data_IF_464045365266
#
_entry.id   IF_464045365266
#
_cell.length_a   1.000
_cell.length_b   1.000
_cell.length_c   1.000
_cell.angle_alpha   90.00
_cell.angle_beta   90.00
_cell.angle_gamma   90.00
#
_symmetry.space_group_name_H-M   'P 1'
#
loop_
_entity.id
_entity.type
_entity.pdbx_description
1 polymer ?
#
# COMPACT_ATOMS: atom_id res chain seq x y z
N UNK A 1 3.82 -20.78 -7.12
CA UNK A 1 3.70 -19.28 -6.20
C UNK A 1 2.36 -18.95 -6.22
N UNK A 2 1.67 -19.27 -5.08
CA UNK A 2 0.02 -19.04 -4.87
C UNK A 2 -0.26 -17.38 -5.18
N UNK A 3 -1.44 -17.95 -6.08
CA UNK A 3 -1.82 -16.81 -6.83
C UNK A 3 -2.09 -15.22 -5.53
N UNK A 4 -2.42 -15.67 -4.76
CA UNK A 4 -2.55 -14.72 -3.17
C UNK A 4 -1.06 -13.83 -3.49
N UNK A 5 0.34 -14.57 -3.03
CA UNK A 5 1.23 -13.90 -3.19
C UNK A 5 1.52 -12.96 -3.99
N UNK A 6 1.25 -13.20 -5.63
CA UNK A 6 1.19 -12.23 -6.68
C UNK A 6 0.13 -11.41 -6.37
N UNK A 7 -0.94 -11.38 -5.81
CA UNK A 7 -2.08 -10.56 -5.48
C UNK A 7 -1.48 -9.06 -4.24
N UNK A 8 -0.54 -9.29 -3.21
CA UNK A 8 -0.01 -8.76 -2.58
C UNK A 8 0.97 -7.54 -3.49
N UNK A 9 1.50 -7.97 -4.35
CA UNK A 9 2.08 -6.72 -5.46
C UNK A 9 1.06 -5.63 -5.46
N UNK A 10 -0.27 -5.56 -5.97
CA UNK A 10 -1.31 -4.91 -6.80
C UNK A 10 -1.22 -3.98 -6.13
N UNK A 11 -0.95 -3.47 -4.55
CA UNK A 11 -1.40 -2.13 -3.54
C UNK A 11 -0.32 -1.46 -4.06
N UNK A 12 1.56 -1.71 -3.68
CA UNK A 12 2.61 -1.05 -4.26
C UNK A 12 2.69 -0.86 -5.42
N UNK A 13 1.98 -1.66 -6.90
CA UNK A 13 2.17 -1.33 -7.95
C UNK A 13 0.89 0.06 -8.21
N UNK A 14 -0.28 -0.12 -7.80
CA UNK A 14 -1.13 0.94 -8.24
C UNK A 14 -0.41 2.23 -7.43
N UNK A 15 -0.18 2.23 -6.26
CA UNK A 15 0.32 3.39 -5.79
C UNK A 15 1.45 3.77 -6.52
N UNK A 16 2.38 3.06 -7.02
CA UNK A 16 3.63 3.70 -7.79
C UNK A 16 3.09 4.29 -8.99
N UNK A 17 2.24 3.43 -10.03
CA UNK A 17 1.92 3.71 -11.27
C UNK A 17 1.03 5.20 -10.67
N UNK A 18 -0.12 5.28 -9.81
CA UNK A 18 -0.46 6.90 -9.49
C UNK A 18 -0.03 7.69 -8.92
N UNK A 19 1.48 7.59 -8.61
CA UNK A 19 2.47 8.55 -8.30
C UNK A 19 3.23 8.85 -9.43
N UNK A 20 3.22 8.00 -9.88
CA UNK A 20 4.52 8.42 -11.53
C UNK A 20 3.51 9.02 -12.27
N UNK A 21 1.89 8.93 -12.39
CA UNK A 21 1.17 9.40 -13.45
C UNK A 21 0.96 10.90 -12.93
N UNK A 22 1.23 10.68 -11.74
CA UNK A 22 0.54 11.96 -10.77
C UNK A 22 2.03 13.69 -11.54
N UNK A 23 3.34 13.01 -11.54
CA UNK A 23 4.59 13.72 -11.21
C UNK A 23 4.48 14.11 -12.94
N UNK A 24 4.07 12.42 -13.84
CA UNK A 24 3.96 13.06 -15.10
C UNK A 24 3.34 13.98 -15.88
N UNK A 25 1.89 14.13 -15.18
CA UNK A 25 0.67 14.89 -15.68
C UNK A 25 1.23 16.22 -15.03
N UNK A 26 1.95 16.61 -14.02
CA UNK A 26 2.97 17.61 -13.40
C UNK A 26 4.19 18.17 -14.74
N UNK A 27 4.68 17.30 -15.22
CA UNK A 27 5.72 18.09 -15.89
C UNK A 27 5.12 18.21 -17.19
N UNK A 28 4.39 17.25 -17.63
CA UNK A 28 3.94 17.88 -18.95
C UNK A 28 3.07 19.08 -19.16
N UNK A 29 2.25 19.34 -17.82
CA UNK A 29 1.86 20.51 -17.50
C UNK A 29 2.89 21.59 -17.78
N UNK A 30 4.07 21.30 -17.08
CA UNK A 30 5.28 22.77 -17.26
C UNK A 30 5.86 22.52 -18.77
N UNK A 31 5.73 21.70 -19.76
CA UNK A 31 5.77 22.19 -21.38
C UNK A 31 4.70 21.87 -22.13
N UNK A 32 3.49 22.10 -21.61
CA UNK A 32 2.66 23.02 -22.34
C UNK A 32 1.11 23.42 -21.43
N UNK A 33 1.41 24.63 -21.23
CA UNK A 33 0.45 25.39 -20.21
C UNK A 33 -0.80 25.77 -20.53
N UNK A 34 -0.79 25.76 -21.79
CA UNK A 34 -2.11 26.08 -22.00
C UNK A 34 -2.71 25.14 -22.01
N UNK A 35 -2.95 23.66 -22.09
CA UNK A 35 -3.85 22.37 -22.71
C UNK A 35 -4.50 22.45 -20.92
N UNK A 36 -5.80 22.72 -21.87
CA UNK A 36 -7.16 22.98 -20.34
C UNK A 36 -7.17 21.05 -20.03
N UNK A 37 -6.69 20.10 -20.83
CA UNK A 37 -6.94 18.93 -20.33
C UNK A 37 -6.01 18.80 -19.41
N UNK A 38 -4.91 18.96 -19.47
CA UNK A 38 -3.53 19.03 -18.55
C UNK A 38 -4.16 19.54 -17.36
N UNK A 39 -4.94 20.33 -17.14
CA UNK A 39 -4.87 21.36 -16.06
C UNK A 39 -6.07 20.33 -15.42
N UNK A 40 -7.23 19.85 -16.22
CA UNK A 40 -8.29 19.06 -15.63
C UNK A 40 -7.35 18.06 -15.02
N UNK A 41 -6.56 17.16 -15.70
CA UNK A 41 -6.23 16.00 -15.06
C UNK A 41 -5.06 16.46 -13.80
N UNK A 42 -4.31 17.45 -14.27
CA UNK A 42 -3.80 17.43 -12.73
C UNK A 42 -4.15 18.03 -11.34
N UNK A 43 -5.44 18.79 -12.11
CA UNK A 43 -6.40 19.68 -10.62
C UNK A 43 -7.27 18.21 -10.30
N UNK A 44 -7.87 17.70 -10.99
CA UNK A 44 -8.87 17.52 -10.83
C UNK A 44 -8.92 15.73 -10.41
N UNK A 45 -8.10 15.02 -11.05
CA UNK A 45 -7.86 13.81 -11.06
C UNK A 45 -6.71 13.58 -9.92
N UNK A 46 -5.74 14.00 -9.88
CA UNK A 46 -4.65 14.02 -9.30
C UNK A 46 -4.12 14.93 -8.15
N UNK A 47 -5.39 15.94 -7.87
CA UNK A 47 -4.63 16.72 -7.01
C UNK A 47 -5.12 16.29 -5.43
N UNK A 48 -4.70 15.16 -5.50
CA UNK A 48 -4.91 14.42 -3.77
C UNK A 48 -3.37 14.65 -3.74
N UNK A 49 -2.51 13.97 -4.77
CA UNK A 49 -1.30 14.31 -4.54
C UNK A 49 -0.84 15.46 -4.37
N UNK A 50 -1.32 16.59 -4.97
CA UNK A 50 -0.69 18.08 -4.70
C UNK A 50 -0.83 18.22 -2.92
N UNK A 51 -2.63 17.76 -2.43
CA UNK A 51 -2.07 18.38 -1.08
C UNK A 51 -1.43 17.23 -0.07
N UNK A 52 -1.29 16.01 -0.41
CA UNK A 52 -0.27 15.28 0.25
C UNK A 52 1.35 15.64 0.35
N UNK A 53 1.52 16.40 -0.94
CA UNK A 53 2.95 17.05 -0.96
C UNK A 53 2.77 18.33 -0.39
N UNK A 54 1.77 19.34 -0.30
CA UNK A 54 2.18 20.54 0.15
C UNK A 54 1.66 20.02 1.79
N UNK A 55 1.35 19.00 2.29
CA UNK A 55 1.60 18.53 4.10
C UNK A 55 2.98 17.90 4.40
N UNK A 56 3.64 17.33 3.13
CA UNK A 56 4.72 16.40 3.36
C UNK A 56 5.86 17.49 3.12
N UNK A 57 6.01 19.02 2.25
CA UNK A 57 6.81 19.56 2.09
C UNK A 57 7.19 20.57 3.64
N UNK A 58 5.97 20.68 4.78
CA UNK A 58 6.03 21.41 5.51
C UNK A 58 7.14 20.55 6.52
N UNK A 59 7.03 19.03 5.98
CA UNK A 59 8.59 18.04 7.24
C UNK A 59 9.12 17.86 6.15
N UNK A 60 9.57 17.99 4.93
CA UNK A 60 10.35 17.38 4.28
C UNK A 60 10.34 18.05 2.78
N UNK A 61 11.48 18.96 2.43
CA UNK A 61 11.22 20.41 1.42
C UNK A 61 12.06 19.69 0.23
N UNK A 62 11.49 18.39 -0.46
CA UNK A 62 12.41 17.69 -1.51
C UNK A 62 11.29 17.88 -2.56
N UNK A 63 11.52 18.32 -3.29
CA UNK A 63 10.85 18.17 -4.97
C UNK A 63 10.44 16.97 -5.23
N UNK A 64 9.32 16.00 -5.53
CA UNK A 64 9.75 14.82 -6.03
C UNK A 64 9.46 13.83 -4.90
N UNK A 65 9.95 14.06 -3.35
CA UNK A 65 9.79 13.07 -2.28
C UNK A 65 9.00 12.09 -2.27
N UNK A 66 7.93 12.60 -2.42
CA UNK A 66 6.50 11.52 -2.96
C UNK A 66 6.64 10.18 -3.87
N UNK A 67 7.29 10.46 -5.02
CA UNK A 67 7.88 9.53 -6.10
C UNK A 67 8.95 8.92 -5.64
N UNK A 68 10.45 9.57 -5.31
CA UNK A 68 11.13 8.81 -5.30
C UNK A 68 11.46 8.47 -3.75
N UNK A 69 10.70 9.48 -2.74
CA UNK A 69 11.34 9.17 -1.51
C UNK A 69 10.36 8.06 -0.76
N UNK A 70 8.97 7.82 -1.19
CA UNK A 70 8.20 7.25 -0.49
C UNK A 70 7.74 5.75 -1.84
N UNK A 71 6.98 5.97 -3.07
CA UNK A 71 6.25 5.08 -4.00
C UNK A 71 7.36 4.24 -5.06
N UNK A 72 8.61 4.83 -5.24
CA UNK A 72 10.04 3.89 -5.75
C UNK A 72 10.66 3.17 -4.61
N UNK A 73 10.87 3.20 -3.16
CA UNK A 73 11.44 2.58 -2.72
C UNK A 73 10.50 1.31 -1.84
N UNK A 74 9.35 1.74 -2.03
CA UNK A 74 8.04 0.61 -1.77
C UNK A 74 8.02 -0.39 -3.14
N UNK A 75 7.98 0.21 -4.56
CA UNK A 75 8.12 -0.89 -5.43
C UNK A 75 8.94 -1.22 -5.40
N UNK A 76 10.26 -1.10 -4.90
CA UNK A 76 11.34 -1.63 -4.84
C UNK A 76 11.58 -2.56 -4.54
N UNK A 77 11.31 -2.57 -2.99
CA UNK A 77 10.79 -3.27 -1.72
C UNK A 77 9.75 -4.94 -2.16
N UNK A 78 8.62 -4.17 -2.92
CA UNK A 78 7.76 -5.13 -3.10
C UNK A 78 7.93 -6.26 -4.83
N UNK A 79 9.15 -5.44 -5.38
CA UNK A 79 10.21 -5.84 -6.54
C UNK A 79 10.85 -7.63 -6.04
N UNK A 80 11.86 -6.45 -4.98
CA UNK A 80 12.71 -7.39 -4.50
C UNK A 80 11.52 -8.60 -3.45
N UNK A 81 10.94 -8.51 -2.73
CA UNK A 81 10.09 -9.42 -2.09
C UNK A 81 9.62 -10.41 -3.39
N UNK A 82 9.36 -10.00 -4.28
CA UNK A 82 8.65 -10.68 -5.49
C UNK A 82 10.01 -11.92 -6.09
N UNK A 83 10.92 -11.19 -6.67
CA UNK A 83 12.24 -11.78 -6.88
C UNK A 83 13.20 -12.44 -5.92
N UNK A 84 13.09 -12.17 -5.12
CA UNK A 84 13.55 -12.92 -3.94
C UNK A 84 12.83 -13.85 -2.75
N UNK A 85 11.25 -14.21 -3.26
CA UNK A 85 10.80 -14.81 -2.70
C UNK A 85 10.35 -14.44 -0.91
N UNK A 86 10.97 -13.12 -0.88
CA UNK A 86 10.99 -12.56 0.58
C UNK A 86 10.00 -11.80 1.47
N UNK A 87 8.92 -13.05 2.16
CA UNK A 87 7.77 -12.49 2.64
C UNK A 87 8.13 -11.52 3.40
N UNK A 88 9.02 -11.32 4.36
CA UNK A 88 8.94 -10.08 5.39
C UNK A 88 9.43 -8.62 4.63
N UNK A 89 10.14 -8.26 3.09
CA UNK A 89 10.15 -7.32 2.44
C UNK A 89 8.79 -7.19 1.81
N UNK A 90 7.77 -8.30 1.54
CA UNK A 90 6.67 -8.15 1.24
C UNK A 90 5.95 -7.78 2.41
N UNK A 91 5.92 -8.20 3.29
CA UNK A 91 4.89 -7.69 4.46
C UNK A 91 5.09 -6.28 5.07
N UNK A 92 6.53 -5.60 5.17
CA UNK A 92 6.76 -4.16 5.24
C UNK A 92 6.59 -3.26 3.97
N UNK A 93 6.34 -3.97 2.77
CA UNK A 93 5.75 -3.15 1.46
C UNK A 93 4.42 -2.93 1.61
N UNK A 94 3.56 -3.65 1.96
CA UNK A 94 2.45 -3.63 2.36
C UNK A 94 1.76 -3.34 2.43
N UNK A 95 2.56 -3.10 4.42
CA UNK A 95 1.59 -2.63 5.60
C UNK A 95 2.32 -0.64 4.95
N UNK A 96 3.27 -0.02 4.84
CA UNK A 96 4.19 0.81 4.32
C UNK A 96 2.91 1.76 3.13
N UNK A 97 2.65 1.08 2.54
CA UNK A 97 1.39 0.82 1.50
C UNK A 97 0.46 1.22 1.69
N UNK A 98 -0.16 0.55 2.50
CA UNK A 98 -1.58 0.84 3.50
C UNK A 98 -1.09 2.46 4.20
N UNK A 99 -0.47 2.49 5.38
CA UNK A 99 -0.36 3.91 6.25
C UNK A 99 -0.39 4.70 5.03
N UNK A 100 0.73 4.46 3.79
CA UNK A 100 0.38 6.24 2.85
C UNK A 100 -1.12 6.01 2.65
N UNK A 101 -1.63 5.05 1.72
CA UNK A 101 -2.35 5.42 1.60
C UNK A 101 -3.51 5.60 2.40
N UNK A 102 -3.44 5.54 4.15
CA UNK A 102 -4.34 6.15 4.75
C UNK A 102 -3.73 7.44 5.09
N UNK A 103 -2.64 8.09 4.71
CA UNK A 103 -2.30 9.08 4.84
C UNK A 103 -2.20 10.44 3.42
N UNK A 104 -2.95 9.64 2.33
CA UNK A 104 -3.54 10.27 1.41
C UNK A 104 -5.04 11.07 1.77
N UNK A 105 -5.88 9.60 2.89
CA UNK A 105 -7.25 9.71 2.73
C UNK A 105 -7.07 10.94 3.62
N UNK A 106 -5.93 11.02 5.19
CA UNK A 106 -5.83 12.50 6.36
C UNK A 106 -5.51 13.59 5.29
N UNK A 107 -3.97 13.40 4.56
CA UNK A 107 -4.39 14.97 3.68
C UNK A 107 -5.27 15.81 3.15
N UNK A 108 -6.28 14.64 2.32
CA UNK A 108 -7.82 14.82 1.66
C UNK A 108 -8.56 14.88 3.39
N UNK A 109 -8.86 15.03 3.91
CA UNK A 109 -9.59 15.44 5.30
C UNK A 109 -9.13 16.45 6.14
N UNK A 110 -7.95 16.71 6.03
CA UNK A 110 -7.19 18.00 6.89
C UNK A 110 -7.28 18.87 6.14
N UNK A 111 -7.60 19.33 5.29
CA UNK A 111 -7.58 20.72 3.90
C UNK A 111 -6.18 21.07 3.52
N UNK A 112 -6.32 22.36 2.74
CA UNK A 112 -5.05 22.92 2.70
C UNK A 112 -4.43 24.06 3.74
N UNK A 113 -3.31 23.87 3.73
CA UNK A 113 -2.72 25.16 4.71
C UNK A 113 -2.96 26.50 3.94
N UNK A 114 -3.73 27.08 4.75
CA UNK A 114 -4.34 28.67 4.32
C UNK A 114 -3.00 29.82 3.72
N UNK A 115 -1.63 29.38 3.47
CA UNK A 115 -1.06 29.96 3.06
C UNK A 115 -0.47 30.02 1.40
N UNK A 116 -0.78 29.52 0.46
CA UNK A 116 -0.61 29.09 -1.28
C UNK A 116 -1.62 29.74 -1.53
N UNK A 117 -3.41 30.25 -1.13
CA UNK A 117 -4.77 30.35 -1.86
C UNK A 117 -4.89 32.36 -2.33
N UNK A 118 -3.75 32.70 -3.18
CA UNK A 118 -4.08 33.68 -3.23
C UNK A 118 -4.88 33.68 -5.24
N UNK A 119 -6.08 33.56 -5.21
CA UNK A 119 -6.59 33.58 -6.40
C UNK A 119 -7.56 32.37 -6.86
N UNK A 120 -7.01 31.31 -6.51
CA UNK A 120 -7.70 30.08 -6.78
C UNK A 120 -9.68 29.99 -5.81
N UNK A 121 -10.30 30.75 -6.30
CA UNK A 121 -11.72 30.32 -5.59
C UNK A 121 -12.08 28.78 -5.33
N UNK A 122 -12.74 29.19 -3.99
CA UNK A 122 -13.17 27.90 -3.32
C UNK A 122 -12.89 26.23 -3.73
N UNK A 123 -12.05 25.34 -2.84
CA UNK A 123 -11.95 24.70 -2.98
C UNK A 123 -12.96 23.56 -3.48
N UNK A 124 -13.51 23.06 -4.27
CA UNK A 124 -14.55 22.44 -4.27
C UNK A 124 -14.15 21.33 -4.01
N UNK A 125 -14.89 20.47 -3.07
CA UNK A 125 -14.73 18.77 -3.18
C UNK A 125 -14.22 18.27 -4.30
N UNK A 126 -13.43 17.59 -4.54
CA UNK A 126 -13.07 17.40 -5.98
C UNK A 126 -14.22 16.14 -6.15
N UNK A 127 -15.57 16.26 -6.57
CA UNK A 127 -16.33 15.62 -7.10
C UNK A 127 -16.18 14.57 -8.00
N UNK A 128 -15.72 13.70 -7.99
CA UNK A 128 -15.79 12.39 -8.76
C UNK A 128 -14.60 11.30 -9.21
N UNK A 129 -13.39 12.06 -10.33
CA UNK A 129 -12.10 11.25 -10.66
C UNK A 129 -11.43 10.66 -9.84
N UNK A 130 -11.04 12.39 -9.06
CA UNK A 130 -10.16 11.81 -7.38
C UNK A 130 -10.13 11.20 -6.58
N UNK A 131 -11.79 11.38 -6.27
CA UNK A 131 -12.20 10.10 -4.98
C UNK A 131 -12.21 8.25 -6.11
N UNK A 132 -12.30 8.53 -7.03
CA UNK A 132 -12.27 7.09 -7.70
C UNK A 132 -10.78 6.85 -7.74
N UNK A 133 -9.78 7.45 -7.83
CA UNK A 133 -8.24 6.66 -7.81
C UNK A 133 -7.91 6.72 -6.56
N UNK A 134 -8.37 7.65 -5.46
CA UNK A 134 -8.34 7.40 -3.56
C UNK A 134 -8.45 5.94 -3.26
N UNK A 135 -9.86 5.64 -3.71
CA UNK A 135 -10.52 4.83 -3.47
C UNK A 135 -9.51 3.52 -4.04
N UNK A 136 -9.55 3.25 -5.45
CA UNK A 136 -8.84 2.54 -5.75
C UNK A 136 -7.33 2.08 -5.13
N UNK A 137 -6.78 3.11 -4.63
CA UNK A 137 -5.21 3.37 -4.19
C UNK A 137 -5.72 2.49 -2.75
N UNK A 138 -6.43 3.05 -2.11
CA UNK A 138 -6.60 2.22 -0.82
C UNK A 138 -7.51 0.83 -0.78
N UNK A 139 -8.29 1.05 -2.11
CA UNK A 139 -8.68 -0.81 -2.10
C UNK A 139 -8.05 -1.52 -2.23
N UNK A 140 -6.56 -1.25 -2.92
CA UNK A 140 -5.60 -1.94 -3.34
C UNK A 140 -4.49 -2.42 -2.17
N UNK A 141 -4.43 -1.39 -2.17
CA UNK A 141 -3.34 -1.49 -0.68
C UNK A 141 -4.28 -2.25 0.33
N UNK A 142 -5.02 -1.71 1.31
CA UNK A 142 -6.18 -2.84 1.95
C UNK A 142 -6.18 -4.33 1.57
N UNK A 143 -6.79 -4.38 0.10
CA UNK A 143 -7.11 -5.91 0.17
C UNK A 143 -5.18 -6.39 0.01
N UNK A 144 -4.29 -5.98 -0.13
CA UNK A 144 -2.79 -6.44 -0.23
C UNK A 144 -2.80 -6.66 1.10
N UNK A 145 -3.12 -5.86 1.91
CA UNK A 145 -2.51 -6.02 3.46
C UNK A 145 -3.52 -7.25 4.27
N UNK A 146 -4.80 -7.40 4.05
CA UNK A 146 -5.38 -8.13 4.17
C UNK A 146 -5.57 -9.70 3.91
N UNK A 147 -4.55 -9.62 2.67
CA UNK A 147 -3.85 -11.13 1.84
C UNK A 147 -2.90 -11.20 2.75
N UNK A 148 -2.24 -10.50 3.43
CA UNK A 148 -1.18 -10.36 3.93
C UNK A 148 -1.40 -11.26 5.45
N UNK A 149 -2.46 -10.85 6.27
CA UNK A 149 -3.38 -11.11 7.20
C UNK A 149 -3.33 -12.50 7.09
N UNK A 150 -4.34 -12.88 5.75
CA UNK A 150 -4.94 -14.18 5.62
C UNK A 150 -3.86 -14.79 5.46
N UNK A 151 -2.61 -15.00 4.94
CA UNK A 151 -1.12 -15.89 4.58
C UNK A 151 -0.70 -16.11 6.05
N UNK A 152 -0.67 -15.07 7.36
CA UNK A 152 -0.25 -15.24 8.46
C UNK A 152 -1.18 -15.89 9.00
N UNK A 153 -2.30 -15.80 9.15
CA UNK A 153 -2.96 -16.89 9.89
C UNK A 153 -3.09 -18.38 9.12
N UNK A 154 -3.49 -18.49 8.14
CA UNK A 154 -2.94 -19.79 7.71
C UNK A 154 -1.76 -20.83 7.98
N UNK A 155 -0.40 -19.54 7.98
CA UNK A 155 0.61 -20.17 8.61
C UNK A 155 0.48 -20.94 10.02
N UNK A 156 0.13 -19.84 11.12
CA UNK A 156 -0.13 -20.08 12.62
C UNK A 156 -1.12 -21.12 12.49
N UNK A 157 -2.09 -21.37 11.84
CA UNK A 157 -3.02 -22.61 11.82
C UNK A 157 -2.34 -23.70 11.49
N UNK A 158 -1.50 -24.10 10.02
CA UNK A 158 -0.55 -25.03 10.05
C UNK A 158 0.25 -25.40 11.31
N UNK A 159 0.65 -24.25 11.68
CA UNK A 159 1.86 -24.73 12.66
C UNK A 159 1.33 -25.36 14.23
N UNK A 160 0.32 -24.67 14.49
CA UNK A 160 -0.68 -25.21 15.79
C UNK A 160 -0.91 -26.33 15.22
N UNK A 161 -1.52 -26.71 14.04
CA UNK A 161 -1.98 -27.98 13.44
C UNK A 161 -1.15 -29.38 13.47
N UNK A 162 0.42 -29.16 13.17
CA UNK A 162 1.53 -29.83 13.42
C UNK A 162 1.66 -30.23 14.84
N UNK A 163 1.64 -29.21 15.73
CA UNK A 163 2.02 -29.19 16.72
C UNK A 163 0.91 -30.23 17.67
N UNK A 164 -0.52 -30.08 17.21
CA UNK A 164 -1.22 -30.41 17.81
C UNK A 164 -0.94 -32.34 17.63
N UNK A 165 -0.95 -32.49 16.42
CA UNK A 165 -0.46 -33.63 15.53
C UNK A 165 0.33 -34.75 16.15
N UNK A 166 1.60 -33.61 16.27
CA UNK A 166 2.58 -34.28 16.78
C UNK A 166 2.13 -34.81 18.73
N UNK A 167 1.50 -33.51 19.15
CA UNK A 167 1.11 -34.38 20.52
C UNK A 167 0.78 -35.16 20.44
N UNK A 168 -0.16 -35.58 19.95
CA UNK A 168 -1.16 -36.49 19.85
C UNK A 168 -0.65 -37.79 19.65
N UNK A 169 0.32 -37.90 18.70
CA UNK A 169 1.20 -39.05 18.45
C UNK A 169 2.20 -39.57 19.53
N UNK A 170 2.77 -38.51 19.94
CA UNK A 170 3.54 -38.64 21.23
C UNK A 170 2.92 -39.25 22.19
N UNK A 171 1.35 -39.20 22.57
CA UNK A 171 0.62 -39.52 23.72
C UNK A 171 0.08 -40.89 23.36
N UNK A 172 -0.24 -41.17 22.33
CA UNK A 172 -0.26 -42.22 22.03
C UNK A 172 0.45 -43.30 21.55
N UNK A 173 1.95 -42.46 21.41
CA UNK A 173 3.31 -43.57 21.41
C UNK A 173 4.08 -43.82 23.45
N UNK A 174 3.60 -42.53 23.76
CA UNK A 174 3.75 -42.95 25.59
C UNK A 174 3.04 -44.14 26.51
N UNK A 175 1.46 -43.72 25.58
CA UNK A 175 0.71 -44.91 26.17
C UNK A 175 0.81 -46.42 25.39
N UNK A 176 1.60 -46.66 24.29
CA UNK A 176 2.02 -47.69 23.57
C UNK A 176 3.50 -48.35 25.00
N UNK A 177 4.58 -47.50 25.32
CA UNK A 177 5.07 -48.04 26.27
C UNK A 177 4.94 -48.22 27.51
N UNK A 178 3.61 -47.66 28.02
CA UNK A 178 3.29 -48.49 29.53
C UNK A 178 2.15 -49.14 29.04
N UNK A 179 1.99 -50.02 27.89
CA UNK A 179 1.69 -51.34 27.98
C UNK A 179 1.87 -52.52 27.24
N UNK A 180 3.14 -52.87 28.23
CA UNK A 180 3.65 -53.95 28.30
C UNK A 180 3.83 -54.42 29.73
N UNK A 181 3.41 -54.88 30.50
CA UNK A 181 3.38 -56.30 30.83
C UNK A 181 2.27 -57.26 31.21
N UNK A 182 2.15 -58.62 30.40
CA UNK A 182 1.36 -59.82 30.73
C UNK A 182 1.51 -60.78 29.57
N UNK A 183 2.92 -61.67 30.18
CA UNK A 183 2.78 -62.90 30.68
C UNK A 183 1.92 -63.75 29.61
#
# INVERSE_FOLDING_TARGET
MNRLFKLQFLGPCVLFAATLCAELAAQALQYSPSSELLWFINLKIFGIFQRSHALLSGYVAIDGFQLFGVALPLFLLACLGLAAKARPAFTIATHLSAGYAGFLVYSWQAGVPTTAQASLGSIGIPSGAGLYVMMTILGACLLSFAITHVLYLQHVRNEVGSLMRWYDQSRRNGLLCLREPTE
#
